data_IF_370142814912
#
_entry.id   IF_370142814912
#
_cell.length_a   1.000
_cell.length_b   1.000
_cell.length_c   1.000
_cell.angle_alpha   90.00
_cell.angle_beta   90.00
_cell.angle_gamma   90.00
#
_symmetry.space_group_name_H-M   'P 1'
#
loop_
_entity.id
_entity.type
_entity.pdbx_description
1 polymer ?
#
# COMPACT_ATOMS: atom_id res chain seq x y z
N UNK A 1 -29.69 -20.21 -25.48
CA UNK A 1 -30.80 -20.54 -24.70
C UNK A 1 -30.56 -21.79 -23.74
N UNK A 2 -30.72 -21.71 -22.60
CA UNK A 2 -30.75 -22.86 -21.89
C UNK A 2 -32.23 -23.18 -21.42
N UNK A 3 -32.01 -24.16 -21.56
CA UNK A 3 -33.49 -25.07 -20.89
C UNK A 3 -34.16 -24.86 -19.63
N UNK A 4 -35.85 -25.49 -19.84
CA UNK A 4 -36.84 -24.44 -18.91
C UNK A 4 -37.35 -25.94 -18.09
N UNK A 5 -37.09 -26.92 -18.57
CA UNK A 5 -37.69 -28.03 -18.08
C UNK A 5 -37.60 -28.87 -16.78
N UNK A 6 -37.15 -28.39 -15.50
CA UNK A 6 -36.56 -28.87 -14.78
C UNK A 6 -36.86 -28.28 -13.23
N UNK A 7 -37.97 -28.42 -12.80
CA UNK A 7 -38.78 -27.92 -11.06
C UNK A 7 -37.28 -27.70 -10.35
N UNK A 8 -36.66 -29.24 -10.24
CA UNK A 8 -35.60 -28.33 -9.73
C UNK A 8 -34.38 -27.26 -10.15
N UNK A 9 -34.42 -26.88 -11.47
CA UNK A 9 -33.58 -25.90 -11.54
C UNK A 9 -34.02 -24.32 -11.30
N UNK A 10 -35.61 -24.61 -11.39
CA UNK A 10 -36.33 -23.56 -10.64
C UNK A 10 -36.20 -22.86 -9.14
N UNK A 11 -36.26 -24.01 -8.56
CA UNK A 11 -35.89 -23.88 -7.12
C UNK A 11 -34.53 -23.38 -6.68
N UNK A 12 -33.47 -23.85 -7.81
CA UNK A 12 -32.28 -23.08 -7.25
C UNK A 12 -32.07 -21.83 -8.20
N UNK A 13 -32.38 -21.22 -9.19
CA UNK A 13 -33.02 -19.51 -9.66
C UNK A 13 -33.43 -19.19 -9.28
N UNK A 14 -34.63 -19.29 -8.50
CA UNK A 14 -35.64 -18.59 -7.43
C UNK A 14 -34.67 -18.52 -6.22
N UNK A 15 -34.03 -19.60 -5.65
CA UNK A 15 -33.30 -19.06 -4.42
C UNK A 15 -32.14 -18.39 -4.81
N UNK A 16 -31.89 -18.55 -5.98
CA UNK A 16 -29.89 -17.58 -6.26
C UNK A 16 -30.61 -16.75 -6.62
N UNK A 17 -31.87 -16.03 -7.17
CA UNK A 17 -32.79 -14.65 -7.77
C UNK A 17 -32.81 -14.22 -6.57
N UNK A 18 -33.49 -14.70 -5.55
CA UNK A 18 -33.97 -14.30 -4.05
C UNK A 18 -32.32 -13.75 -2.96
N UNK A 19 -31.12 -14.76 -3.55
CA UNK A 19 -29.90 -14.41 -2.55
C UNK A 19 -29.78 -13.47 -3.44
N UNK A 20 -29.71 -13.16 -4.91
CA UNK A 20 -28.81 -11.95 -5.58
C UNK A 20 -29.89 -10.66 -5.07
N UNK A 21 -30.93 -10.51 -5.55
CA UNK A 21 -32.02 -9.10 -5.34
C UNK A 21 -31.61 -8.65 -3.41
N UNK A 22 -30.79 -9.38 -2.33
CA UNK A 22 -30.40 -8.37 -1.45
C UNK A 22 -28.97 -8.67 -1.15
N UNK A 23 -28.29 -8.59 -2.18
CA UNK A 23 -26.82 -8.73 -2.24
C UNK A 23 -26.04 -7.41 -2.95
N UNK A 24 -26.89 -6.99 -3.59
CA UNK A 24 -26.47 -5.78 -4.33
C UNK A 24 -25.86 -4.57 -3.27
N UNK A 25 -25.94 -4.69 -2.40
CA UNK A 25 -25.53 -3.58 -1.27
C UNK A 25 -24.58 -4.00 -0.57
N UNK A 26 -23.96 -5.40 -0.52
CA UNK A 26 -22.66 -6.01 0.40
C UNK A 26 -21.52 -6.50 -0.27
N UNK A 27 -20.22 -5.37 -0.08
CA UNK A 27 -19.11 -5.40 -0.78
C UNK A 27 -18.29 -6.46 -0.03
N UNK A 28 -17.97 -7.82 -0.31
CA UNK A 28 -17.25 -8.59 0.43
C UNK A 28 -15.68 -8.09 0.90
N UNK A 29 -15.68 -8.21 2.07
CA UNK A 29 -14.80 -7.60 2.63
C UNK A 29 -13.26 -7.40 1.99
N UNK A 30 -13.37 -8.64 0.81
CA UNK A 30 -12.03 -8.81 0.37
C UNK A 30 -11.83 -7.68 -1.11
N UNK A 31 -12.83 -7.37 -1.06
CA UNK A 31 -12.79 -5.50 -2.40
C UNK A 31 -12.47 -4.74 -1.38
N UNK A 32 -13.11 -4.68 -0.32
CA UNK A 32 -13.15 -3.44 0.18
C UNK A 32 -11.42 -3.48 1.04
N UNK A 33 -10.58 -4.17 1.44
CA UNK A 33 -9.67 -4.84 1.87
C UNK A 33 -8.62 -4.32 0.90
N UNK A 34 -8.23 -4.87 -0.65
CA UNK A 34 -7.83 -4.88 -1.61
C UNK A 34 -7.40 -3.08 -2.40
N UNK A 35 -9.29 -2.84 -1.90
CA UNK A 35 -9.40 -1.34 -2.16
C UNK A 35 -8.25 -0.35 -1.59
N UNK A 36 -8.59 -0.79 -0.23
CA UNK A 36 -7.55 0.33 0.75
C UNK A 36 -5.91 -0.22 1.15
N UNK A 37 -5.66 -1.50 0.57
CA UNK A 37 -4.21 -1.63 0.38
C UNK A 37 -3.50 -0.80 -1.01
N UNK A 38 -4.58 -0.88 -1.96
CA UNK A 38 -3.99 -0.65 -3.11
C UNK A 38 -4.31 1.37 -2.76
N UNK A 39 -4.92 1.98 -2.20
CA UNK A 39 -4.63 2.84 -1.55
C UNK A 39 -3.75 3.79 -0.92
N UNK A 40 -3.28 2.56 -0.12
CA UNK A 40 -2.32 2.37 0.88
C UNK A 40 -0.60 2.62 0.06
N UNK A 41 -0.50 1.18 -0.31
CA UNK A 41 0.35 1.77 -1.73
C UNK A 41 0.52 2.94 -2.76
N UNK A 42 -0.17 3.39 -3.07
CA UNK A 42 -0.02 4.58 -3.46
C UNK A 42 0.06 5.67 -2.59
N UNK A 43 -0.41 5.90 -1.62
CA UNK A 43 0.15 6.88 -0.67
C UNK A 43 1.50 6.59 -0.17
N UNK A 44 2.34 5.62 -0.29
CA UNK A 44 3.57 5.51 -0.06
C UNK A 44 4.10 5.67 -1.02
N UNK A 45 3.81 5.34 -2.24
CA UNK A 45 4.44 5.71 -3.42
C UNK A 45 4.38 7.16 -4.10
N UNK A 46 3.24 8.04 -3.44
CA UNK A 46 3.50 9.19 -3.80
C UNK A 46 4.28 9.79 -2.76
N UNK A 47 4.27 9.32 -1.55
CA UNK A 47 5.41 9.95 -0.32
C UNK A 47 7.03 9.63 -0.89
N UNK A 48 7.46 8.45 -0.94
CA UNK A 48 8.52 8.35 -1.60
C UNK A 48 8.40 9.54 -2.87
N UNK A 49 7.66 9.61 -3.91
CA UNK A 49 8.27 10.67 -4.62
C UNK A 49 8.27 12.30 -4.08
N UNK A 50 7.67 12.29 -3.18
CA UNK A 50 7.91 13.95 -2.83
C UNK A 50 8.89 13.98 -1.89
N UNK A 51 9.61 12.97 -1.43
CA UNK A 51 10.71 12.73 -0.35
C UNK A 51 11.70 12.74 -1.47
N UNK A 52 11.67 12.45 -2.60
CA UNK A 52 12.89 12.18 -3.42
C UNK A 52 12.86 13.63 -4.49
N UNK A 53 11.62 14.19 -4.80
CA UNK A 53 11.95 15.51 -5.28
C UNK A 53 12.40 16.75 -4.20
N UNK A 54 12.20 16.57 -2.63
CA UNK A 54 12.89 17.20 -1.78
C UNK A 54 14.43 17.25 -2.38
N UNK A 55 14.53 16.24 -2.05
CA UNK A 55 16.29 16.09 -1.97
C UNK A 55 16.71 16.34 -3.57
N UNK A 56 15.98 15.95 -4.82
CA UNK A 56 16.44 16.59 -6.08
C UNK A 56 16.73 18.33 -5.87
N UNK A 57 15.61 19.04 -5.29
CA UNK A 57 15.29 20.65 -5.29
C UNK A 57 16.28 21.22 -4.28
N UNK A 58 17.31 20.21 -2.91
CA UNK A 58 18.09 20.37 -2.10
C UNK A 58 19.15 20.65 -2.97
N UNK A 59 19.75 19.48 -3.52
CA UNK A 59 21.28 19.24 -3.69
C UNK A 59 21.27 19.80 -5.36
N UNK A 60 20.12 19.89 -6.45
CA UNK A 60 19.74 20.21 -7.53
C UNK A 60 19.90 18.66 -8.10
N UNK A 61 19.33 18.76 -9.11
CA UNK A 61 19.47 17.69 -10.16
C UNK A 61 20.38 17.46 -10.98
N UNK A 62 21.24 18.74 -11.57
CA UNK A 62 22.18 18.00 -12.13
C UNK A 62 23.04 17.24 -11.18
N UNK A 63 23.81 18.14 -9.64
CA UNK A 63 24.26 17.99 -8.48
C UNK A 63 23.98 16.41 -8.65
N UNK A 64 23.22 16.56 -8.68
CA UNK A 64 22.76 14.73 -8.10
C UNK A 64 22.92 13.76 -9.11
N UNK A 65 23.25 13.83 -10.24
CA UNK A 65 23.26 13.00 -11.60
C UNK A 65 24.95 12.71 -11.82
N UNK A 66 25.78 14.35 -11.20
CA UNK A 66 26.80 14.49 -11.73
C UNK A 66 27.78 14.28 -10.44
N UNK A 67 27.20 14.00 -9.28
CA UNK A 67 27.72 13.82 -7.80
C UNK A 67 29.30 13.53 -7.79
N UNK A 68 30.33 14.19 -7.63
CA UNK A 68 31.80 13.68 -7.57
C UNK A 68 32.43 13.52 -9.03
N UNK A 69 31.53 14.10 -9.85
CA UNK A 69 32.06 13.83 -11.33
C UNK A 69 32.26 15.25 -12.23
N UNK A 70 33.37 15.42 -12.90
CA UNK A 70 32.75 16.97 -13.99
C UNK A 70 32.70 17.69 -13.12
N UNK A 71 33.53 18.23 -12.49
CA UNK A 71 33.33 19.51 -11.07
C UNK A 71 33.00 19.81 -10.28
N UNK A 72 31.52 18.65 -9.98
CA UNK A 72 30.90 18.63 -9.26
C UNK A 72 31.47 17.83 -7.69
N UNK A 73 31.04 18.66 -6.33
CA UNK A 73 31.54 18.24 -5.21
C UNK A 73 31.01 16.89 -4.99
N UNK A 74 31.84 15.64 -4.39
CA UNK A 74 31.47 14.36 -3.82
C UNK A 74 29.88 14.44 -2.93
N UNK A 75 29.40 13.24 -2.84
CA UNK A 75 28.25 13.46 -2.08
C UNK A 75 28.63 13.62 -0.66
N UNK A 76 27.83 14.60 -0.15
CA UNK A 76 27.92 15.07 1.67
C UNK A 76 27.36 13.68 2.54
N UNK A 77 28.03 13.58 4.06
CA UNK A 77 27.49 12.66 4.83
C UNK A 77 26.20 12.28 4.79
N UNK A 78 25.30 13.53 4.62
CA UNK A 78 23.34 13.20 4.55
C UNK A 78 23.55 12.97 3.37
N UNK A 79 24.02 12.51 2.34
CA UNK A 79 23.28 12.51 1.17
C UNK A 79 23.28 10.50 0.30
N UNK A 80 22.49 10.16 1.58
CA UNK A 80 22.00 8.78 1.39
C UNK A 80 21.11 8.08 1.29
N UNK A 81 20.03 7.01 1.75
CA UNK A 81 18.75 6.49 1.53
C UNK A 81 18.26 6.70 0.64
N UNK A 82 16.78 6.36 1.02
CA UNK A 82 16.04 5.80 0.09
C UNK A 82 15.53 7.11 -0.81
N UNK A 83 14.98 8.36 -0.31
CA UNK A 83 14.31 9.72 -0.83
C UNK A 83 15.72 9.94 -1.89
N UNK A 84 16.79 10.28 -1.95
CA UNK A 84 18.46 10.29 -2.13
C UNK A 84 18.10 9.32 -3.73
N UNK A 85 18.34 8.19 -3.28
CA UNK A 85 18.51 7.10 -4.89
C UNK A 85 17.50 7.55 -5.61
N UNK A 86 16.10 7.12 -4.62
CA UNK A 86 15.31 7.69 -5.87
C UNK A 86 15.08 9.28 -6.74
N UNK A 87 15.85 10.19 -5.76
CA UNK A 87 15.64 11.59 -6.44
C UNK A 87 16.83 11.43 -8.19
N UNK A 88 17.96 10.77 -7.13
CA UNK A 88 19.07 10.26 -8.07
C UNK A 88 18.50 9.91 -9.49
N UNK A 89 17.52 8.51 -9.51
CA UNK A 89 16.80 8.03 -10.98
C UNK A 89 15.89 9.06 -11.30
N UNK A 90 15.11 9.74 -10.76
CA UNK A 90 13.99 11.00 -11.17
C UNK A 90 14.83 12.17 -11.91
N UNK A 91 15.96 12.33 -11.02
CA UNK A 91 17.19 13.71 -11.84
C UNK A 91 17.54 13.03 -13.01
N UNK A 92 17.61 11.83 -13.22
CA UNK A 92 18.68 11.40 -14.34
C UNK A 92 17.67 11.25 -15.08
N UNK A 93 16.34 10.42 -15.18
CA UNK A 93 15.30 10.63 -16.07
C UNK A 93 15.21 12.04 -16.53
N UNK A 94 15.22 12.93 -15.89
CA UNK A 94 14.47 14.15 -16.09
C UNK A 94 15.51 15.45 -17.01
N UNK A 95 16.88 14.71 -16.91
CA UNK A 95 18.37 14.96 -17.76
C UNK A 95 18.33 14.07 -18.98
N UNK A 96 17.63 13.03 -19.07
CA UNK A 96 17.43 12.06 -20.48
C UNK A 96 16.41 12.76 -21.21
N UNK A 97 15.17 13.19 -20.58
CA UNK A 97 14.21 13.52 -20.95
C UNK A 97 14.76 14.98 -21.89
N UNK A 98 15.17 15.83 -21.17
CA UNK A 98 15.78 17.16 -21.15
C UNK A 98 16.63 17.33 -21.98
N UNK A 99 17.69 16.17 -22.40
CA UNK A 99 18.53 16.14 -23.15
C UNK A 99 18.17 15.52 -24.69
N UNK A 100 16.73 14.63 -24.70
CA UNK A 100 16.63 13.99 -25.60
C UNK A 100 15.48 15.10 -26.36
N UNK A 101 14.66 15.32 -25.87
CA UNK A 101 13.33 16.08 -26.15
C UNK A 101 13.32 17.82 -26.51
N UNK A 102 14.62 18.55 -25.46
CA UNK A 102 14.13 19.83 -25.07
C UNK A 102 15.48 20.22 -26.11
N UNK A 103 16.53 19.60 -25.63
CA UNK A 103 18.28 20.40 -26.07
C UNK A 103 17.80 20.50 -27.85
N UNK A 104 17.32 19.18 -28.38
CA UNK A 104 17.64 19.50 -30.18
C UNK A 104 15.77 20.29 -30.73
N UNK A 105 14.70 20.24 -29.97
CA UNK A 105 13.60 21.19 -30.32
C UNK A 105 13.73 22.89 -29.39
N UNK A 106 14.51 23.33 -28.74
CA UNK A 106 14.53 24.42 -28.73
C UNK A 106 16.18 25.03 -28.23
N UNK A 107 16.98 24.68 -28.62
CA UNK A 107 18.23 25.13 -28.18
C UNK A 107 18.39 26.34 -29.05
N UNK A 108 17.94 26.32 -30.20
CA UNK A 108 17.85 27.57 -30.78
C UNK A 108 16.89 29.19 -30.63
N UNK A 109 16.24 28.55 -29.00
CA UNK A 109 14.91 29.22 -28.89
C UNK A 109 15.42 30.12 -27.38
N UNK A 110 16.76 30.02 -26.53
CA UNK A 110 16.99 30.05 -25.34
C UNK A 110 17.71 31.48 -25.26
N UNK A 111 17.21 32.64 -24.84
CA UNK A 111 17.88 33.92 -24.98
C UNK A 111 18.24 33.84 -23.97
N UNK A 112 20.13 33.68 -24.08
CA UNK A 112 20.28 34.07 -22.46
C UNK A 112 21.07 35.27 -22.42
N UNK A 113 20.08 35.51 -21.28
CA UNK A 113 19.90 37.04 -21.26
C UNK A 113 21.32 37.57 -20.85
N UNK A 114 21.74 38.49 -20.90
CA UNK A 114 23.14 39.02 -20.48
C UNK A 114 22.84 39.64 -19.01
N UNK A 115 24.54 38.93 -18.76
CA UNK A 115 24.75 39.21 -17.07
C UNK A 115 24.34 41.03 -16.34
N UNK A 116 23.63 40.82 -15.05
CA UNK A 116 22.58 42.00 -14.79
C UNK A 116 22.13 42.47 -15.19
N UNK A 117 20.95 42.29 -16.06
CA UNK A 117 20.07 42.27 -16.44
C UNK A 117 18.62 42.22 -15.69
N UNK A 118 17.75 43.25 -16.02
CA UNK A 118 16.06 43.00 -15.26
C UNK A 118 15.74 41.54 -15.26
N UNK A 119 15.74 41.09 -16.56
CA UNK A 119 14.82 39.91 -16.28
C UNK A 119 16.30 38.78 -15.66
N UNK A 120 17.37 38.89 -14.93
CA UNK A 120 17.73 37.39 -14.30
C UNK A 120 17.33 37.99 -12.79
N UNK A 121 17.58 39.66 -12.66
CA UNK A 121 17.09 39.59 -10.93
C UNK A 121 15.36 39.23 -10.68
N UNK A 122 14.81 38.73 -12.09
CA UNK A 122 13.26 38.15 -11.72
C UNK A 122 13.09 37.03 -11.99
N UNK A 123 14.00 36.56 -12.58
CA UNK A 123 14.54 35.07 -12.89
C UNK A 123 14.70 34.29 -11.73
N UNK A 124 15.46 34.93 -10.64
CA UNK A 124 16.81 34.82 -9.75
C UNK A 124 15.56 34.81 -8.32
N UNK A 125 14.80 35.68 -8.53
CA UNK A 125 13.03 35.92 -7.50
C UNK A 125 12.27 35.18 -7.85
N UNK A 126 11.96 34.95 -9.05
CA UNK A 126 10.64 33.49 -9.16
C UNK A 126 11.55 32.41 -8.75
N UNK A 127 12.86 32.05 -8.89
CA UNK A 127 13.64 30.59 -8.51
C UNK A 127 13.50 30.75 -7.14
N UNK A 128 14.00 31.80 -6.49
CA UNK A 128 13.90 32.22 -5.30
C UNK A 128 12.65 31.95 -4.00
N UNK A 129 11.91 32.39 -4.76
CA UNK A 129 9.88 31.69 -4.60
C UNK A 129 9.46 30.40 -4.66
N UNK A 130 10.00 30.24 -5.87
CA UNK A 130 9.84 28.51 -5.88
C UNK A 130 10.29 27.78 -5.03
N UNK A 131 11.73 27.61 -4.87
CA UNK A 131 12.05 26.91 -4.08
C UNK A 131 11.54 27.47 -2.92
N UNK A 132 10.99 28.72 -2.30
CA UNK A 132 10.91 29.13 -0.82
C UNK A 132 8.90 27.78 -0.90
N UNK A 133 8.47 28.50 -1.37
CA UNK A 133 7.24 27.77 -1.75
C UNK A 133 7.39 25.99 -1.53
N UNK A 134 8.22 25.18 -2.34
CA UNK A 134 8.21 23.91 -2.53
C UNK A 134 8.66 23.68 -0.91
N UNK A 135 9.48 24.25 -0.57
CA UNK A 135 9.88 24.28 1.07
C UNK A 135 8.65 23.88 1.47
N UNK A 136 7.65 24.38 1.61
CA UNK A 136 6.26 24.53 2.71
C UNK A 136 5.33 23.18 2.02
N UNK A 137 5.44 23.23 0.35
CA UNK A 137 4.22 22.86 0.07
C UNK A 137 4.71 20.90 0.06
N UNK A 138 5.78 20.50 -0.13
CA UNK A 138 6.03 19.62 0.05
C UNK A 138 5.79 18.94 1.20
N UNK A 139 6.79 19.30 2.41
CA UNK A 139 6.20 18.67 3.77
C UNK A 139 4.98 18.47 3.58
N UNK A 140 3.49 19.57 3.85
CA UNK A 140 2.72 19.57 3.96
C UNK A 140 2.05 18.52 2.99
N UNK A 141 2.64 18.31 2.25
CA UNK A 141 1.68 16.92 0.46
C UNK A 141 2.27 15.58 1.23
N UNK A 142 3.17 15.43 1.97
CA UNK A 142 3.85 14.21 2.60
C UNK A 142 3.38 13.89 3.78
N UNK A 143 2.45 15.32 4.39
CA UNK A 143 1.69 14.71 5.33
C UNK A 143 0.29 14.75 5.55
N UNK A 144 -0.22 15.23 4.31
CA UNK A 144 -1.59 14.18 3.97
C UNK A 144 -1.11 13.33 3.68
N UNK A 145 -0.65 13.09 2.74
CA UNK A 145 -0.53 11.40 1.83
C UNK A 145 -0.54 10.66 3.23
N UNK A 146 0.44 10.89 4.49
CA UNK A 146 0.72 9.98 5.39
C UNK A 146 -0.49 10.16 6.60
N UNK A 147 -1.48 11.32 6.85
CA UNK A 147 -2.48 11.13 7.24
C UNK A 147 -3.73 10.48 6.37
N UNK A 148 -3.58 10.26 5.16
CA UNK A 148 -4.54 9.56 4.23
C UNK A 148 -4.27 8.01 4.69
N UNK A 149 -2.67 7.39 4.83
CA UNK A 149 -2.91 6.24 4.97
C UNK A 149 -3.29 5.85 6.11
N UNK A 150 -2.47 6.63 6.82
CA UNK A 150 -3.31 6.05 8.28
C UNK A 150 -4.73 5.72 8.30
N UNK A 151 -4.85 6.92 7.70
CA UNK A 151 -6.83 6.48 7.56
C UNK A 151 -7.29 5.69 6.60
N UNK A 152 -6.62 5.13 5.80
CA UNK A 152 -6.85 3.89 5.58
C UNK A 152 -6.57 2.38 5.86
N UNK A 153 -5.37 2.82 6.91
CA UNK A 153 -4.67 1.39 8.07
C UNK A 153 -5.57 1.18 9.08
N UNK A 154 -6.40 2.23 9.96
CA UNK A 154 -7.62 2.26 10.53
C UNK A 154 -8.80 1.51 10.02
N UNK A 155 -8.90 2.04 8.93
CA UNK A 155 -10.33 1.46 8.29
C UNK A 155 -10.12 0.15 7.68
N UNK A 156 -8.60 -0.25 7.58
CA UNK A 156 -8.31 -2.32 7.15
C UNK A 156 -9.02 -3.10 8.63
N UNK A 157 -8.27 -2.40 9.59
CA UNK A 157 -8.09 -2.68 11.12
C UNK A 157 -9.66 -2.75 11.83
N UNK A 158 -10.78 -1.40 11.27
CA UNK A 158 -11.87 -1.80 12.21
C UNK A 158 -12.80 -2.23 11.03
N UNK A 159 -12.29 -2.25 9.79
CA UNK A 159 -14.21 -2.90 9.18
C UNK A 159 -13.33 -4.41 8.13
N UNK A 160 -13.38 -5.15 9.00
CA UNK A 160 -13.42 -6.61 8.66
C UNK A 160 -14.51 -7.25 8.29
N UNK A 161 -15.54 -6.91 8.04
CA UNK A 161 -16.70 -7.36 7.67
C UNK A 161 -17.08 -7.10 6.50
N UNK A 162 -17.91 -8.14 5.39
CA UNK A 162 -18.90 -7.53 4.38
C UNK A 162 -19.73 -6.58 4.62
N UNK A 163 -19.92 -5.36 4.07
CA UNK A 163 -20.53 -4.11 4.47
C UNK A 163 -21.19 -3.51 2.93
N UNK A 164 -22.10 -2.53 3.11
CA UNK A 164 -22.40 -1.69 2.39
C UNK A 164 -21.40 -0.47 2.16
N UNK A 165 -21.05 0.01 1.01
CA UNK A 165 -20.20 0.27 0.19
C UNK A 165 -20.12 2.20 1.18
N UNK A 166 -19.20 2.33 1.75
CA UNK A 166 -19.19 3.70 2.24
C UNK A 166 -19.81 3.80 3.79
N UNK A 167 -20.28 2.51 4.32
CA UNK A 167 -20.69 2.32 5.77
C UNK A 167 -19.21 2.93 6.70
N UNK A 168 -20.10 3.75 7.63
CA UNK A 168 -19.17 4.31 8.39
C UNK A 168 -19.38 3.65 9.93
N UNK A 169 -20.41 2.82 10.11
CA UNK A 169 -21.07 2.23 11.35
C UNK A 169 -19.78 1.37 11.92
N UNK A 170 -19.63 1.33 13.28
CA UNK A 170 -18.92 0.25 13.70
C UNK A 170 -19.11 -0.73 13.42
N UNK A 171 -18.37 -1.87 13.19
CA UNK A 171 -18.78 -3.64 13.51
C UNK A 171 -18.83 -4.02 14.70
N UNK A 172 -20.30 -4.82 15.09
CA UNK A 172 -20.41 -5.79 15.94
C UNK A 172 -19.25 -6.47 16.18
N UNK A 173 -18.79 -6.17 17.79
CA UNK A 173 -17.71 -7.42 18.05
C UNK A 173 -18.00 -8.62 18.34
N UNK A 174 -17.86 -8.79 17.40
CA UNK A 174 -17.76 -11.02 17.18
C UNK A 174 -16.55 -11.55 17.85
N UNK A 175 -16.46 -12.66 18.22
CA UNK A 175 -15.03 -13.46 18.52
C UNK A 175 -14.44 -13.58 16.97
N UNK A 176 -15.15 -13.51 16.17
CA UNK A 176 -14.52 -13.59 14.33
C UNK A 176 -13.95 -12.80 13.96
N UNK A 177 -14.22 -11.79 14.25
CA UNK A 177 -13.62 -10.26 14.16
C UNK A 177 -12.23 -10.39 15.10
N UNK A 178 -12.45 -10.58 16.61
CA UNK A 178 -11.36 -10.39 17.44
C UNK A 178 -10.39 -11.30 16.44
N UNK A 179 -10.03 -12.18 16.45
CA UNK A 179 -9.38 -13.52 15.77
C UNK A 179 -8.96 -12.72 14.30
N UNK A 180 -9.53 -12.00 13.85
CA UNK A 180 -9.11 -11.26 12.51
C UNK A 180 -8.35 -10.35 12.49
N UNK A 181 -8.10 -9.54 13.27
CA UNK A 181 -7.76 -8.93 14.21
C UNK A 181 -6.74 -8.66 14.57
N UNK A 182 -6.57 -9.74 15.25
CA UNK A 182 -5.37 -10.43 15.83
C UNK A 182 -4.59 -10.91 14.77
N UNK A 183 -5.15 -11.81 13.76
CA UNK A 183 -4.12 -12.19 12.18
C UNK A 183 -3.46 -11.21 11.77
N UNK A 184 -3.84 -9.77 11.70
CA UNK A 184 -3.40 -8.66 11.04
C UNK A 184 -3.08 -8.16 11.78
N UNK A 185 -2.71 -8.24 13.37
CA UNK A 185 -1.70 -7.15 14.00
C UNK A 185 -0.65 -8.49 13.89
N UNK A 186 -0.38 -10.03 14.16
CA UNK A 186 0.51 -10.84 14.36
C UNK A 186 1.34 -10.35 13.06
N UNK A 187 0.60 -10.14 11.63
CA UNK A 187 1.14 -10.00 10.38
C UNK A 187 1.96 -9.08 10.42
N UNK A 188 1.33 -7.96 11.01
CA UNK A 188 2.20 -6.03 10.96
C UNK A 188 3.08 -6.69 12.12
N UNK A 189 3.02 -7.08 12.92
CA UNK A 189 4.20 -7.07 13.92
C UNK A 189 4.95 -7.77 13.76
N UNK A 190 4.89 -9.26 12.40
CA UNK A 190 6.08 -10.11 12.43
C UNK A 190 6.15 -9.03 10.89
N UNK A 191 5.79 -8.25 10.36
CA UNK A 191 6.60 -7.53 9.70
C UNK A 191 7.50 -6.60 9.92
N UNK A 192 7.17 -5.88 10.52
CA UNK A 192 7.72 -4.74 11.31
C UNK A 192 9.17 -5.44 12.13
N UNK A 193 9.08 -6.23 12.74
CA UNK A 193 10.63 -7.13 14.27
C UNK A 193 11.17 -7.77 12.68
N UNK A 194 11.05 -8.50 11.65
CA UNK A 194 11.56 -9.00 10.67
C UNK A 194 12.19 -7.89 9.87
N UNK A 195 11.32 -7.01 9.35
CA UNK A 195 11.98 -5.53 8.81
C UNK A 195 12.99 -4.85 9.11
N UNK A 196 12.86 -4.78 10.54
CA UNK A 196 13.61 -3.57 11.14
C UNK A 196 15.18 -4.82 11.66
N UNK A 197 15.22 -5.85 11.60
CA UNK A 197 16.11 -6.90 11.94
C UNK A 197 16.89 -7.19 10.81
N UNK A 198 16.20 -7.17 9.94
CA UNK A 198 17.12 -7.46 7.72
C UNK A 198 17.62 -5.59 8.21
N UNK A 199 16.82 -4.39 8.14
CA UNK A 199 17.56 -3.50 8.24
C UNK A 199 18.89 -3.52 8.79
N UNK A 200 18.97 -3.32 10.41
CA UNK A 200 19.68 -3.69 11.13
C UNK A 200 21.45 -4.51 10.41
N UNK A 201 20.94 -5.45 10.12
CA UNK A 201 22.20 -6.66 9.27
C UNK A 201 22.38 -6.19 8.03
N UNK A 202 21.94 -5.22 7.37
CA UNK A 202 21.88 -4.73 6.15
C UNK A 202 23.17 -3.43 6.45
N UNK A 203 22.93 -3.06 7.95
CA UNK A 203 23.53 -1.63 8.18
C UNK A 203 25.19 -1.83 8.55
N UNK A 204 25.15 -3.20 9.57
CA UNK A 204 26.27 -3.41 9.86
C UNK A 204 27.24 -4.47 8.77
N UNK A 205 26.50 -4.84 7.56
CA UNK A 205 27.24 -5.03 6.54
C UNK A 205 27.76 -3.75 5.61
N UNK A 206 27.39 -2.76 5.65
CA UNK A 206 27.41 -1.53 4.95
C UNK A 206 26.72 -1.80 3.82
N UNK A 207 25.99 -2.35 3.33
CA UNK A 207 25.10 -2.72 2.47
C UNK A 207 23.91 -1.70 2.11
N UNK A 208 23.36 -1.47 2.96
CA UNK A 208 22.18 -0.13 2.99
C UNK A 208 21.81 0.38 4.28
N UNK A 209 21.91 1.81 4.10
CA UNK A 209 21.88 2.75 5.50
C UNK A 209 20.75 3.16 5.16
N UNK A 210 19.53 3.50 5.96
CA UNK A 210 18.25 4.33 6.23
C UNK A 210 18.47 5.27 6.73
N UNK A 211 18.08 6.33 6.81
CA UNK A 211 17.43 7.56 7.40
C UNK A 211 16.46 7.01 8.05
N UNK A 212 16.67 7.72 9.54
CA UNK A 212 15.43 7.38 10.65
C UNK A 212 14.59 8.28 10.26
N UNK A 213 14.28 9.20 9.89
CA UNK A 213 13.44 10.11 9.08
C UNK A 213 12.37 9.68 7.70
N UNK A 214 13.02 8.37 7.16
CA UNK A 214 13.16 7.71 5.90
C UNK A 214 12.61 6.22 6.39
N UNK A 215 12.79 5.77 7.58
CA UNK A 215 12.68 4.47 8.23
C UNK A 215 11.47 4.97 8.55
N UNK A 216 10.20 5.80 9.33
CA UNK A 216 9.18 6.44 9.48
C UNK A 216 8.42 6.44 8.78
N UNK A 217 8.71 7.41 7.80
CA UNK A 217 7.93 7.86 6.69
C UNK A 217 7.92 7.16 5.37
N UNK A 218 8.72 6.08 5.22
CA UNK A 218 8.65 5.25 4.13
C UNK A 218 8.10 3.93 4.48
N UNK A 219 9.77 3.43 5.76
CA UNK A 219 9.91 2.05 5.49
C UNK A 219 8.87 1.21 6.68
N UNK A 220 8.12 1.68 7.76
CA UNK A 220 7.45 1.33 8.24
C UNK A 220 5.77 1.38 7.75
N UNK A 221 5.95 1.97 6.74
CA UNK A 221 4.49 1.95 6.29
C UNK A 221 4.22 0.86 4.66
N UNK A 222 5.25 0.59 4.38
CA UNK A 222 5.53 -0.71 3.81
C UNK A 222 5.40 -1.56 4.56
N UNK A 223 6.07 -1.79 5.55
CA UNK A 223 6.20 -3.38 6.42
C UNK A 223 4.58 -3.04 7.13
N UNK A 224 4.10 -1.97 7.65
CA UNK A 224 2.40 -2.29 7.52
C UNK A 224 1.84 -3.06 6.38
N UNK A 225 1.48 -1.95 5.82
CA UNK A 225 1.37 -2.91 4.08
C UNK A 225 1.55 -4.04 3.72
N UNK A 226 2.50 -4.79 4.21
CA UNK A 226 3.17 -6.26 3.97
C UNK A 226 2.50 -7.13 4.68
N UNK A 227 2.57 -6.91 6.06
CA UNK A 227 1.67 -7.26 7.07
C UNK A 227 0.40 -8.00 7.18
N UNK A 228 -0.17 -6.03 6.60
CA UNK A 228 -1.42 -6.55 6.25
C UNK A 228 -1.65 -7.50 5.30
N UNK A 229 -0.87 -7.23 4.11
CA UNK A 229 -1.24 -8.57 3.32
C UNK A 229 -1.15 -10.09 3.54
N UNK A 230 -0.07 -10.27 4.19
CA UNK A 230 0.18 -11.32 5.09
C UNK A 230 -0.78 -11.90 5.95
N UNK A 231 -1.46 -11.43 6.81
CA UNK A 231 -2.52 -11.32 7.55
C UNK A 231 -3.57 -11.66 7.15
N UNK A 232 -4.05 -11.00 5.84
CA UNK A 232 -5.53 -11.02 5.08
C UNK A 232 -5.19 -12.54 4.20
N UNK A 233 -4.08 -12.92 3.54
CA UNK A 233 -3.91 -14.28 2.97
C UNK A 233 -3.82 -15.35 3.78
N UNK A 234 -4.23 -15.44 4.90
CA UNK A 234 -3.52 -16.02 6.34
C UNK A 234 -5.36 -16.52 6.66
N UNK A 235 -5.86 -15.23 6.89
CA UNK A 235 -7.57 -15.12 7.53
C UNK A 235 -8.19 -15.77 5.91
N UNK A 236 -7.76 -15.42 4.92
CA UNK A 236 -8.59 -15.99 3.31
C UNK A 236 -8.15 -17.84 3.36
N UNK A 237 -6.98 -18.31 3.69
CA UNK A 237 -6.76 -19.63 3.55
C UNK A 237 -7.93 -20.50 4.82
N UNK A 238 -7.98 -19.66 6.22
CA UNK A 238 -8.46 -20.21 7.63
C UNK A 238 -9.84 -20.09 6.75
N UNK A 239 -10.01 -19.44 5.96
CA UNK A 239 -11.91 -19.27 5.89
C UNK A 239 -11.84 -20.39 5.08
N UNK A 240 -10.97 -20.66 4.24
CA UNK A 240 -11.63 -20.96 2.83
C UNK A 240 -11.27 -23.01 3.62
N UNK A 241 -10.19 -23.11 4.50
CA UNK A 241 -10.41 -24.36 5.14
C UNK A 241 -11.71 -24.87 5.94
N UNK A 242 -12.51 -23.91 6.96
CA UNK A 242 -13.47 -23.87 7.34
C UNK A 242 -14.56 -24.13 6.07
N UNK A 243 -15.02 -23.06 5.10
CA UNK A 243 -15.84 -23.83 4.18
C UNK A 243 -15.84 -24.99 3.63
N UNK A 244 -14.81 -25.30 3.85
CA UNK A 244 -14.22 -26.76 3.25
C UNK A 244 -14.87 -27.89 4.19
N UNK A 245 -14.46 -27.63 5.79
CA UNK A 245 -14.99 -28.83 6.35
C UNK A 245 -16.23 -28.41 6.80
N UNK A 246 -17.26 -27.54 6.27
CA UNK A 246 -18.78 -27.06 6.60
C UNK A 246 -19.39 -27.80 5.07
N UNK A 247 -18.57 -27.94 4.46
CA UNK A 247 -19.19 -28.59 2.85
C UNK A 247 -19.45 -29.72 2.80
N UNK A 248 -17.91 -30.48 3.94
CA UNK A 248 -17.63 -32.08 4.03
C UNK A 248 -18.31 -32.61 5.03
N UNK A 249 -19.05 -31.71 6.22
CA UNK A 249 -19.83 -32.02 7.06
C UNK A 249 -21.48 -32.00 6.71
N UNK A 250 -21.98 -30.90 5.52
CA UNK A 250 -22.97 -30.50 5.42
C UNK A 250 -23.08 -31.70 4.20
N UNK A 251 -22.21 -32.64 3.25
CA UNK A 251 -22.32 -33.34 2.50
C UNK A 251 -21.77 -34.84 2.92
N UNK A 252 -21.91 -34.72 4.44
CA UNK A 252 -21.84 -36.29 5.35
C UNK A 252 -23.60 -36.57 4.98
N UNK A 253 -23.81 -38.44 4.81
CA UNK A 253 -24.63 -38.47 4.50
C UNK A 253 -25.43 -38.96 6.05
N UNK A 254 -26.68 -38.35 6.95
CA UNK A 254 -27.59 -38.25 7.82
C UNK A 254 -27.39 -39.77 8.81
N UNK A 255 -26.78 -40.53 7.94
CA UNK A 255 -26.91 -42.04 8.64
C UNK A 255 -25.27 -42.23 9.18
N UNK A 256 -24.02 -41.30 8.87
CA UNK A 256 -23.04 -41.32 9.46
C UNK A 256 -22.52 -40.50 11.11
N UNK A 257 -23.78 -39.64 10.96
CA UNK A 257 -24.17 -39.19 12.62
C UNK A 257 -25.14 -40.00 13.33
N UNK A 258 -26.21 -40.38 12.98
CA UNK A 258 -26.62 -41.08 13.62
C UNK A 258 -25.73 -42.67 14.02
N UNK A 259 -25.16 -43.47 13.39
CA UNK A 259 -24.32 -44.05 13.85
C UNK A 259 -23.63 -43.81 15.09
N UNK A 260 -22.51 -43.27 15.04
CA UNK A 260 -21.32 -42.85 16.01
C UNK A 260 -22.69 -41.97 17.25
N UNK A 261 -23.84 -41.73 17.10
CA UNK A 261 -24.43 -40.95 18.37
C UNK A 261 -25.50 -42.61 19.10
N UNK A 262 -25.35 -43.53 18.13
CA UNK A 262 -25.82 -44.50 18.32
C UNK A 262 -24.88 -45.44 19.57
N UNK A 263 -23.80 -45.23 18.70
CA UNK A 263 -22.36 -46.12 18.87
C UNK A 263 -21.87 -45.40 20.66
N UNK A 264 -21.68 -44.23 20.53
CA UNK A 264 -22.17 -43.48 22.00
C UNK A 264 -23.08 -43.65 23.21
N UNK A 265 -24.00 -43.88 22.81
CA UNK A 265 -24.96 -44.19 23.80
C UNK A 265 -24.77 -45.52 24.53
N UNK A 266 -24.76 -46.78 23.07
CA UNK A 266 -24.20 -48.34 23.77
C UNK A 266 -23.26 -48.43 24.59
N UNK A 267 -21.90 -47.83 23.77
CA UNK A 267 -21.01 -47.32 25.59
C UNK A 267 -20.88 -47.20 26.36
N UNK A 268 -22.25 -46.41 27.03
CA UNK A 268 -22.54 -45.69 28.44
C UNK A 268 -23.81 -46.52 29.13
N UNK A 269 -24.18 -47.89 28.10
CA UNK A 269 -25.18 -49.02 28.80
C UNK A 269 -23.74 -50.15 29.07
N UNK A 270 -23.40 -50.41 29.31
CA UNK A 270 -22.54 -51.33 29.46
C UNK A 270 -21.12 -50.74 30.45
#
# INVERSE_FOLDING_TARGET
>A
MPCRWSRRCQAAAVCDAAAAASNDNVEHWRHTRRYNLGQMRKQVRAVILFMSLMEAIRVGPLQLVFAGKQGYPAPGEDDFGIAYTMGYIVSWIYMCFFAVVFMPLFSWWLPTPPPGSRSEKSLHAVSCFLKKFNLILLPLSIGLCLARYLYFTIHTFIYVDSRPRHSCALPKNSKKNWLTRLLLLIGVSFSITFGYYALQVLDQMELARVKSIEYYTIVLPVQVNIGMLIGTAFQYKIEKRMQRKEAIKAAAPATSLEEGNLDEKTALLD
#
